data_IF_598298724805
#
_entry.id   IF_598298724805
#
_cell.length_a   1.000
_cell.length_b   1.000
_cell.length_c   1.000
_cell.angle_alpha   90.00
_cell.angle_beta   90.00
_cell.angle_gamma   90.00
#
_symmetry.space_group_name_H-M   'P 1'
#
loop_
_entity.id
_entity.type
_entity.pdbx_description
1 polymer ?
#
# COMPACT_ATOMS: atom_id res chain seq x y z
N UNK A 1 29.61 6.37 1.98
CA UNK A 1 28.98 7.85 1.78
C UNK A 1 27.47 7.59 2.11
N UNK A 2 27.35 8.42 3.38
CA UNK A 2 25.83 8.69 3.67
C UNK A 2 24.77 9.02 2.89
N UNK A 3 24.10 8.38 2.52
CA UNK A 3 22.55 8.72 1.32
C UNK A 3 22.24 9.89 2.21
N UNK A 4 21.57 10.86 1.62
CA UNK A 4 20.39 11.47 2.24
C UNK A 4 18.93 11.01 1.74
N UNK A 5 18.84 10.77 3.05
CA UNK A 5 17.51 9.77 3.27
C UNK A 5 16.46 11.48 2.87
N UNK A 6 16.72 12.37 3.21
CA UNK A 6 15.26 13.69 2.53
C UNK A 6 15.21 13.65 1.26
N UNK A 7 16.54 13.50 0.85
CA UNK A 7 16.47 13.30 -0.81
C UNK A 7 15.84 12.66 -1.58
N UNK A 8 16.26 10.98 -0.81
CA UNK A 8 15.75 9.56 -1.27
C UNK A 8 13.97 10.18 -1.27
N UNK A 9 13.63 10.57 0.09
CA UNK A 9 12.13 10.62 0.24
C UNK A 9 11.25 11.32 -0.97
N UNK A 10 11.99 12.80 -0.75
CA UNK A 10 11.42 13.16 -1.72
C UNK A 10 11.16 12.96 -3.93
N UNK A 11 12.24 12.56 -3.92
CA UNK A 11 12.53 11.78 -4.93
C UNK A 11 11.24 10.60 -4.61
N UNK A 12 11.20 9.52 -4.17
CA UNK A 12 10.22 8.37 -4.22
C UNK A 12 9.36 9.35 -4.04
N UNK A 13 8.36 10.40 -3.34
CA UNK A 13 7.16 10.77 -3.37
C UNK A 13 6.81 11.70 -4.89
N UNK A 14 7.56 11.84 -5.40
CA UNK A 14 7.84 11.89 -7.20
C UNK A 14 7.83 11.33 -8.01
N UNK A 15 8.22 10.16 -7.42
CA UNK A 15 7.77 9.18 -8.77
C UNK A 15 6.26 8.53 -9.21
N UNK A 16 6.40 8.95 -10.45
CA UNK A 16 4.61 8.14 -11.33
C UNK A 16 3.80 7.21 -10.00
N UNK A 17 4.49 6.11 -9.81
CA UNK A 17 3.79 5.01 -8.98
C UNK A 17 3.40 5.64 -7.77
N UNK A 18 3.92 6.29 -7.05
CA UNK A 18 3.95 7.23 -6.03
C UNK A 18 2.91 8.28 -5.60
N UNK A 19 3.35 9.56 -6.31
CA UNK A 19 2.79 10.56 -7.01
C UNK A 19 1.15 10.65 -6.77
N UNK A 20 0.95 11.90 -6.58
CA UNK A 20 -0.38 12.05 -6.64
C UNK A 20 -1.28 11.54 -7.70
N UNK A 21 -2.62 11.27 -7.61
CA UNK A 21 -3.21 10.89 -8.85
C UNK A 21 -4.53 11.51 -9.06
N UNK A 22 -4.02 12.76 -8.70
CA UNK A 22 -5.46 13.85 -8.46
C UNK A 22 -5.81 14.01 -9.74
N UNK A 23 -5.07 15.10 -11.04
CA UNK A 23 -5.13 14.89 -11.49
C UNK A 23 -6.18 14.32 -12.64
N UNK A 24 -5.73 13.17 -12.76
CA UNK A 24 -6.88 11.48 -12.85
C UNK A 24 -8.53 11.47 -12.23
N UNK A 25 -8.04 11.66 -11.28
CA UNK A 25 -9.29 11.35 -10.04
C UNK A 25 -10.72 12.28 -10.10
N UNK A 26 -9.79 13.56 -10.22
CA UNK A 26 -10.75 14.95 -10.66
C UNK A 26 -11.38 14.96 -12.01
N UNK A 27 -11.01 14.43 -12.84
CA UNK A 27 -11.49 14.41 -13.98
C UNK A 27 -13.35 13.92 -13.84
N UNK A 28 -13.27 12.76 -13.43
CA UNK A 28 -14.54 11.80 -13.08
C UNK A 28 -15.19 12.33 -11.80
N UNK A 29 -16.63 12.15 -11.87
CA UNK A 29 -17.43 12.47 -10.60
C UNK A 29 -17.67 11.21 -9.88
N UNK A 30 -16.66 11.50 -8.63
CA UNK A 30 -16.72 10.52 -7.91
C UNK A 30 -17.46 10.37 -6.34
N UNK A 31 -18.43 11.16 -6.90
CA UNK A 31 -19.02 11.64 -5.22
C UNK A 31 -20.77 11.22 -5.58
N UNK A 32 -20.80 10.86 -6.74
CA UNK A 32 -22.22 10.52 -7.25
C UNK A 32 -23.58 10.14 -6.03
N UNK A 33 -24.40 10.59 -5.96
CA UNK A 33 -25.59 10.28 -4.77
C UNK A 33 -25.15 10.72 -3.53
N UNK A 34 -23.65 11.63 -3.09
CA UNK A 34 -23.62 12.52 -1.97
C UNK A 34 -23.13 10.72 -1.05
N UNK A 35 -23.24 9.46 -1.27
CA UNK A 35 -22.97 8.64 -0.45
C UNK A 35 -21.48 7.90 0.11
N UNK A 36 -20.41 8.72 -0.15
CA UNK A 36 -19.12 8.56 -0.26
C UNK A 36 -18.93 8.51 1.47
N UNK A 37 -18.54 7.52 1.94
CA UNK A 37 -17.70 8.08 3.21
C UNK A 37 -16.62 7.70 3.54
N UNK A 38 -15.80 7.27 2.44
CA UNK A 38 -14.39 7.64 2.54
C UNK A 38 -14.05 7.99 0.87
N UNK A 39 -13.40 8.89 0.50
CA UNK A 39 -13.13 9.09 -0.72
C UNK A 39 -11.91 8.78 -1.24
N UNK A 40 -11.28 9.06 -2.58
CA UNK A 40 -10.36 8.54 -2.90
C UNK A 40 -9.35 9.97 -2.39
N UNK A 41 -9.61 10.87 -2.30
CA UNK A 41 -8.97 11.96 -1.40
C UNK A 41 -9.24 12.18 -0.14
N UNK A 42 -8.49 12.31 0.99
CA UNK A 42 -8.59 12.08 2.39
C UNK A 42 -8.11 13.39 3.06
N UNK A 43 -8.02 13.92 4.41
CA UNK A 43 -7.27 14.20 5.09
C UNK A 43 -7.55 16.25 5.40
N UNK A 44 -7.05 16.79 5.65
CA UNK A 44 -7.31 18.23 5.81
C UNK A 44 -7.72 19.32 5.13
N UNK A 45 -7.20 18.69 3.57
CA UNK A 45 -7.22 19.77 2.44
C UNK A 45 -8.09 18.75 1.48
N UNK A 46 -8.61 17.91 1.91
CA UNK A 46 -9.18 16.52 0.96
C UNK A 46 -8.04 16.47 -0.13
N UNK A 47 -7.08 16.07 -0.11
CA UNK A 47 -6.33 16.32 -0.73
C UNK A 47 -4.41 14.91 -1.36
N UNK A 48 -4.69 14.31 0.32
CA UNK A 48 -4.19 13.39 0.73
C UNK A 48 -4.68 11.74 0.15
N UNK A 49 -3.59 10.78 0.58
CA UNK A 49 -4.33 9.40 -0.30
C UNK A 49 -5.15 8.81 0.54
N UNK A 50 -5.89 7.90 0.17
CA UNK A 50 -7.18 7.02 1.01
C UNK A 50 -6.72 5.68 -0.13
N UNK A 51 -6.56 4.88 0.78
CA UNK A 51 -6.46 2.78 1.11
C UNK A 51 -7.21 2.40 0.00
N UNK A 52 -9.08 3.04 0.37
CA UNK A 52 -9.89 2.18 -0.35
C UNK A 52 -11.06 3.32 0.02
N UNK A 53 -12.08 3.39 -1.20
CA UNK A 53 -13.06 4.07 -1.16
C UNK A 53 -14.60 2.83 -0.30
N UNK A 54 -15.14 3.81 0.34
CA UNK A 54 -16.00 3.63 1.29
C UNK A 54 -17.50 4.05 1.03
N UNK A 55 -18.88 3.46 0.21
CA UNK A 55 -19.64 3.94 0.09
C UNK A 55 -21.34 3.64 0.90
N UNK A 56 -21.81 4.34 1.25
CA UNK A 56 -23.31 3.96 2.08
C UNK A 56 -24.69 3.61 0.89
N UNK A 57 -24.59 3.44 0.53
CA UNK A 57 -25.47 2.76 -0.72
C UNK A 57 -26.78 3.10 -0.58
N UNK A 58 -27.39 2.85 0.71
CA UNK A 58 -28.52 3.02 1.27
C UNK A 58 -28.77 3.93 1.98
N UNK A 59 -29.63 5.11 1.83
CA UNK A 59 -30.15 6.63 2.22
C UNK A 59 -30.58 5.93 3.89
N UNK A 60 -29.75 6.48 5.21
CA UNK A 60 -30.49 6.68 6.87
C UNK A 60 -29.51 5.16 6.89
N UNK A 61 -28.76 4.40 6.46
CA UNK A 61 -28.29 2.92 6.54
C UNK A 61 -26.85 3.03 6.54
N UNK A 62 -26.26 2.96 8.08
CA UNK A 62 -24.66 2.96 8.20
C UNK A 62 -23.90 2.14 7.65
N UNK A 63 -24.82 1.14 7.24
CA UNK A 63 -23.95 -0.37 6.54
C UNK A 63 -23.45 0.52 5.17
N UNK A 64 -22.32 0.21 4.84
CA UNK A 64 -21.49 0.02 3.62
C UNK A 64 -21.06 -0.37 2.81
N UNK A 65 -20.14 -0.28 1.50
CA UNK A 65 -19.23 -1.08 0.64
C UNK A 65 -18.01 -0.89 0.83
N UNK A 66 -17.21 -1.34 0.78
CA UNK A 66 -15.84 -1.29 0.99
C UNK A 66 -15.27 -1.65 -0.69
N UNK A 67 -14.73 -0.78 -1.82
CA UNK A 67 -14.00 -1.06 -2.48
C UNK A 67 -12.70 -0.58 -2.75
N UNK A 68 -11.62 -1.61 -2.66
CA UNK A 68 -9.98 -1.63 -2.70
C UNK A 68 -9.51 -2.27 -3.99
N UNK A 69 -8.50 -2.14 -4.13
CA UNK A 69 -7.58 -3.12 -5.06
C UNK A 69 -6.12 -2.69 -5.11
N UNK A 70 -5.31 -3.82 -5.14
CA UNK A 70 -4.07 -4.59 -5.61
C UNK A 70 -3.29 -4.64 -6.62
N UNK A 71 -1.94 -4.08 -6.70
CA UNK A 71 -1.26 -3.81 -8.46
C UNK A 71 0.54 -3.84 -7.63
N UNK A 72 1.22 -5.16 -8.29
CA UNK A 72 2.67 -5.60 -8.12
C UNK A 72 3.76 -5.67 -9.32
N UNK A 73 2.89 -5.30 -10.30
CA UNK A 73 3.61 -5.70 -12.04
C UNK A 73 4.62 -5.96 -11.79
N UNK A 74 5.79 -4.95 -11.00
CA UNK A 74 7.25 -5.25 -10.82
C UNK A 74 8.18 -6.39 -10.24
N UNK A 75 7.27 -6.60 -9.64
CA UNK A 75 7.39 -8.15 -8.75
C UNK A 75 7.80 -9.22 -9.71
N UNK A 76 7.24 -9.10 -10.67
CA UNK A 76 6.68 -10.67 -11.46
C UNK A 76 8.36 -10.19 -12.46
N UNK A 77 8.98 -9.31 -12.51
CA UNK A 77 10.35 -9.46 -13.29
C UNK A 77 11.73 -10.90 -12.92
N UNK A 78 10.81 -10.70 -11.16
CA UNK A 78 11.66 -11.81 -10.33
C UNK A 78 10.70 -13.18 -10.17
N UNK A 79 9.48 -12.66 -9.85
CA UNK A 79 9.07 -13.97 -9.52
C UNK A 79 6.91 -13.41 -9.45
N UNK A 80 6.40 -14.45 -10.49
CA UNK A 80 5.00 -13.72 -10.67
C UNK A 80 4.33 -14.63 -9.80
N UNK A 81 4.45 -15.74 -8.88
CA UNK A 81 3.96 -16.33 -7.42
C UNK A 81 3.88 -14.63 -6.16
N UNK A 82 5.07 -14.32 -6.25
CA UNK A 82 5.18 -13.15 -5.57
C UNK A 82 4.38 -11.85 -6.08
N UNK A 83 4.55 -11.56 -7.16
CA UNK A 83 2.89 -10.71 -7.36
C UNK A 83 1.94 -10.81 -7.05
N UNK A 84 1.65 -11.99 -7.86
CA UNK A 84 -0.13 -12.73 -7.11
C UNK A 84 -0.48 -12.14 -5.97
N UNK A 85 0.69 -12.74 -5.00
CA UNK A 85 0.69 -12.92 -3.56
C UNK A 85 0.29 -11.45 -3.35
N UNK A 86 0.87 -10.41 -3.56
CA UNK A 86 1.33 -9.34 -3.19
C UNK A 86 -0.09 -8.46 -3.67
N UNK A 87 -0.30 -8.45 -4.70
CA UNK A 87 -1.64 -7.68 -5.08
C UNK A 87 -2.59 -8.15 -4.64
N UNK A 88 -2.91 -9.20 -4.13
CA UNK A 88 -4.15 -9.87 -3.69
C UNK A 88 -4.14 -9.11 -1.98
N UNK A 89 -2.93 -9.16 -1.45
CA UNK A 89 -2.77 -8.65 -0.09
C UNK A 89 -2.59 -7.08 0.07
N UNK A 90 -2.19 -6.73 -0.64
CA UNK A 90 -2.63 -5.12 -0.81
C UNK A 90 -4.21 -4.89 -0.86
N UNK A 91 -5.04 -5.62 -1.80
CA UNK A 91 -6.26 -5.18 -2.09
C UNK A 91 -7.32 -5.15 -0.58
N UNK A 92 -6.46 -6.41 0.18
CA UNK A 92 -7.27 -6.94 1.85
C UNK A 92 -6.55 -5.54 2.07
N UNK A 93 -5.46 -5.39 2.31
CA UNK A 93 -4.76 -4.27 3.94
C UNK A 93 -5.25 -3.11 3.27
N UNK A 94 -5.64 -2.62 1.80
CA UNK A 94 -6.27 -1.26 1.80
C UNK A 94 -7.93 -1.72 2.10
N UNK A 95 -8.20 -2.33 1.84
CA UNK A 95 -9.64 -2.64 2.74
C UNK A 95 -9.73 -2.47 3.94
N UNK A 96 -9.03 -3.11 4.98
CA UNK A 96 -8.58 -3.50 6.09
C UNK A 96 -8.34 -2.08 6.96
N UNK A 97 -7.39 -0.94 6.02
CA UNK A 97 -7.08 0.27 6.38
C UNK A 97 -8.73 1.27 6.57
N UNK A 98 -9.91 0.90 5.93
CA UNK A 98 -11.03 1.68 6.07
C UNK A 98 -11.95 1.18 6.94
N UNK A 99 -11.63 0.01 7.68
CA UNK A 99 -12.43 -1.00 8.50
C UNK A 99 -13.34 -2.03 7.76
N UNK A 100 -12.91 -2.64 6.66
CA UNK A 100 -13.56 -4.06 6.24
C UNK A 100 -14.31 -4.68 7.33
N UNK A 101 -15.41 -5.59 6.90
CA UNK A 101 -15.47 -6.86 7.43
C UNK A 101 -14.86 -7.76 7.33
N UNK A 102 -13.42 -8.30 7.44
CA UNK A 102 -12.66 -8.95 6.67
C UNK A 102 -13.55 -10.74 6.27
N UNK A 103 -14.44 -11.33 7.31
CA UNK A 103 -14.94 -12.16 7.13
C UNK A 103 -16.24 -11.90 6.17
N UNK A 104 -15.93 -11.17 5.36
CA UNK A 104 -17.29 -10.39 4.30
C UNK A 104 -16.67 -10.04 3.07
N UNK A 105 -15.74 -10.05 2.20
CA UNK A 105 -14.85 -10.20 1.26
C UNK A 105 -15.17 -10.95 0.24
N UNK A 106 -15.00 -10.64 -0.86
CA UNK A 106 -14.62 -11.18 -2.27
C UNK A 106 -14.31 -10.32 -3.10
N UNK A 107 -13.40 -11.15 -3.98
CA UNK A 107 -12.61 -10.69 -4.91
C UNK A 107 -12.76 -10.94 -6.56
N UNK A 108 -11.73 -10.23 -7.37
CA UNK A 108 -12.26 -10.15 -9.09
C UNK A 108 -10.87 -10.07 -9.34
N UNK A 109 -10.08 -10.81 -9.82
CA UNK A 109 -8.96 -11.17 -10.19
C UNK A 109 -8.77 -10.85 -12.17
N UNK A 110 -7.89 -9.55 -12.31
CA UNK A 110 -8.25 -9.32 -13.41
C UNK A 110 -6.47 -9.52 -13.93
N UNK A 111 -6.13 -10.27 -14.88
CA UNK A 111 -4.82 -10.62 -15.55
C UNK A 111 -4.36 -10.12 -16.78
N UNK A 112 -3.59 -9.42 -16.53
CA UNK A 112 -2.61 -8.96 -18.09
C UNK A 112 -1.35 -9.83 -18.14
N UNK A 113 -1.62 -10.01 -19.49
CA UNK A 113 -0.60 -11.22 -19.84
C UNK A 113 0.21 -11.24 -21.18
N UNK A 114 1.36 -11.49 -21.24
CA UNK A 114 2.05 -11.52 -22.28
C UNK A 114 1.68 -13.10 -23.55
N UNK A 115 1.97 -13.00 -24.38
CA UNK A 115 1.65 -14.66 -25.14
C UNK A 115 2.27 -15.45 -24.33
N UNK A 116 1.77 -16.40 -24.23
CA UNK A 116 2.15 -17.70 -23.24
C UNK A 116 2.22 -18.86 -24.31
N UNK A 117 2.31 -18.42 -25.44
CA UNK A 117 2.42 -19.78 -26.20
C UNK A 117 3.45 -19.53 -26.63
N UNK A 118 4.49 -20.46 -26.72
CA UNK A 118 5.73 -21.26 -27.64
C UNK A 118 5.17 -20.99 -29.12
N UNK A 119 6.28 -19.75 -29.85
CA UNK A 119 6.33 -19.76 -31.73
C UNK A 119 7.21 -18.92 -31.95
N UNK A 120 7.47 -18.94 -33.03
CA UNK A 120 9.24 -18.59 -33.67
C UNK A 120 8.78 -16.86 -32.88
N UNK A 121 7.28 -16.48 -33.00
CA UNK A 121 7.38 -14.68 -32.65
C UNK A 121 6.96 -14.91 -31.01
N UNK A 122 7.01 -15.97 -30.29
CA UNK A 122 7.28 -16.08 -28.75
C UNK A 122 8.54 -17.17 -28.46
N UNK A 123 9.53 -16.81 -28.69
CA UNK A 123 10.31 -18.36 -27.93
C UNK A 123 10.28 -18.52 -26.81
N UNK A 124 10.01 -17.22 -25.86
CA UNK A 124 9.81 -17.57 -24.49
C UNK A 124 8.35 -17.88 -24.03
N UNK A 125 7.75 -18.18 -24.67
CA UNK A 125 6.20 -18.61 -24.71
C UNK A 125 6.01 -19.80 -23.38
N UNK A 126 6.60 -20.70 -23.33
CA UNK A 126 6.60 -21.66 -22.14
C UNK A 126 7.41 -20.73 -20.84
N UNK A 127 8.64 -19.96 -20.79
CA UNK A 127 8.23 -19.42 -19.77
C UNK A 127 7.01 -18.52 -19.07
N UNK A 128 7.16 -18.06 -20.21
CA UNK A 128 5.39 -17.25 -19.49
C UNK A 128 4.17 -17.69 -19.12
N UNK A 129 3.91 -18.89 -19.77
CA UNK A 129 2.98 -19.80 -19.46
C UNK A 129 3.17 -20.45 -17.30
N UNK A 130 4.87 -20.80 -17.68
CA UNK A 130 4.98 -21.20 -16.39
C UNK A 130 4.82 -20.17 -15.39
N UNK A 131 5.07 -18.89 -15.70
CA UNK A 131 4.90 -17.69 -14.56
C UNK A 131 3.51 -17.56 -14.57
N UNK A 132 2.65 -17.56 -15.68
CA UNK A 132 0.58 -17.22 -15.36
C UNK A 132 0.44 -19.02 -14.24
N UNK A 133 1.09 -20.28 -14.62
CA UNK A 133 0.77 -21.31 -13.69
C UNK A 133 1.23 -20.82 -12.04
N UNK A 134 2.79 -19.91 -11.69
CA UNK A 134 3.00 -19.99 -10.55
C UNK A 134 1.92 -18.66 -10.15
N UNK A 135 1.78 -18.07 -10.26
CA UNK A 135 0.59 -16.68 -10.07
C UNK A 135 -0.74 -17.34 -9.60
N UNK A 136 -1.17 -18.27 -11.06
CA UNK A 136 -2.72 -19.14 -10.25
C UNK A 136 -2.40 -19.82 -8.81
N UNK A 137 -0.94 -20.48 -8.91
CA UNK A 137 -1.30 -21.00 -7.65
C UNK A 137 -1.20 -20.81 -6.40
N UNK A 138 -0.52 -19.05 -6.32
CA UNK A 138 -0.25 -18.15 -5.52
C UNK A 138 -1.78 -17.42 -5.36
N UNK A 139 -2.65 -17.08 -6.47
CA UNK A 139 -4.00 -16.72 -6.17
C UNK A 139 -4.47 -17.71 -5.34
N UNK A 140 -4.50 -18.70 -5.85
CA UNK A 140 -5.41 -20.16 -5.07
C UNK A 140 -5.30 -20.07 -3.54
N UNK A 141 -3.54 -20.21 -3.60
CA UNK A 141 -2.82 -20.15 -1.98
C UNK A 141 -3.72 -19.49 -0.84
N UNK A 142 -3.75 -17.91 -1.68
CA UNK A 142 -3.67 -17.06 -0.34
C UNK A 142 -5.22 -16.71 -0.49
N UNK A 143 -6.16 -17.07 -1.54
CA UNK A 143 -7.39 -16.67 -1.54
C UNK A 143 -8.35 -17.52 -0.31
N UNK A 144 -7.76 -18.83 -0.11
CA UNK A 144 -8.41 -19.82 0.80
C UNK A 144 -7.44 -19.29 2.10
N UNK A 145 -6.73 -19.01 1.92
CA UNK A 145 -5.84 -18.19 3.62
C UNK A 145 -7.15 -17.12 3.81
N UNK A 146 -6.91 -16.58 2.71
CA UNK A 146 -8.03 -15.12 3.37
C UNK A 146 -9.07 -15.48 2.99
N UNK A 147 -9.70 -16.70 2.94
CA UNK A 147 -11.41 -17.13 2.88
C UNK A 147 -11.65 -15.94 1.89
N UNK A 148 -11.11 -15.52 0.75
CA UNK A 148 -11.55 -14.73 -0.26
C UNK A 148 -12.38 -15.35 -1.91
N UNK A 149 -13.79 -15.49 -1.65
CA UNK A 149 -13.79 -15.90 -2.98
C UNK A 149 -13.72 -14.80 -4.20
N UNK A 150 -13.25 -15.18 -4.98
CA UNK A 150 -13.17 -15.11 -6.57
C UNK A 150 -14.79 -15.03 -7.05
N UNK A 151 -15.22 -14.13 -7.28
CA UNK A 151 -16.71 -13.78 -8.04
C UNK A 151 -17.01 -13.86 -9.08
N UNK A 152 -15.52 -13.18 -9.53
CA UNK A 152 -15.60 -12.61 -11.05
C UNK A 152 -14.22 -12.69 -11.45
N UNK A 153 -13.98 -13.28 -12.83
CA UNK A 153 -12.20 -13.03 -13.02
C UNK A 153 -12.37 -12.37 -14.83
N UNK A 154 -10.98 -11.59 -15.06
CA UNK A 154 -10.78 -11.44 -16.23
C UNK A 154 -9.74 -11.22 -17.05
N UNK A 155 -9.58 -11.83 -18.17
CA UNK A 155 -8.11 -12.32 -18.69
C UNK A 155 -7.61 -11.97 -19.76
N UNK A 156 -6.53 -11.08 -20.15
CA UNK A 156 -6.21 -10.46 -21.15
C UNK A 156 -4.95 -10.95 -21.38
N UNK A 157 -4.99 -12.06 -22.47
CA UNK A 157 -3.59 -12.24 -22.61
C UNK A 157 -3.36 -11.73 -24.00
N UNK A 158 -1.77 -12.61 -24.66
CA UNK A 158 -0.98 -11.71 -25.79
C UNK A 158 -0.74 -10.18 -25.47
N UNK A 159 -0.76 -9.87 -25.09
CA UNK A 159 -0.91 -8.20 -24.48
C UNK A 159 0.82 -8.03 -25.10
N UNK A 160 1.22 -8.40 -26.20
CA UNK A 160 2.56 -7.82 -26.78
C UNK A 160 2.03 -6.45 -27.75
N UNK A 161 2.67 -5.76 -28.05
CA UNK A 161 3.00 -4.76 -29.11
C UNK A 161 4.11 -4.96 -30.23
N UNK A 162 4.03 -4.46 -31.46
CA UNK A 162 5.36 -4.42 -32.29
C UNK A 162 5.02 -6.02 -32.72
N UNK A 163 6.39 -6.07 -33.13
CA UNK A 163 6.81 -7.30 -33.85
C UNK A 163 8.14 -7.80 -34.11
N UNK A 164 8.75 -8.59 -34.31
CA UNK A 164 10.19 -8.96 -34.01
C UNK A 164 11.26 -8.34 -32.92
N UNK A 165 12.09 -7.77 -33.69
CA UNK A 165 13.16 -7.10 -32.27
C UNK A 165 12.28 -5.96 -31.70
N UNK A 166 11.80 -5.33 -32.21
CA UNK A 166 10.82 -4.37 -31.47
C UNK A 166 9.69 -4.67 -30.57
N UNK A 167 8.99 -6.03 -30.72
CA UNK A 167 8.27 -6.38 -29.71
C UNK A 167 8.52 -6.15 -28.25
N UNK A 168 7.46 -5.33 -28.05
CA UNK A 168 6.86 -5.00 -26.37
C UNK A 168 6.36 -5.74 -25.59
N UNK A 169 6.75 -7.11 -24.57
CA UNK A 169 5.87 -7.42 -24.43
C UNK A 169 5.16 -6.86 -22.68
N UNK A 170 4.39 -6.83 -22.34
CA UNK A 170 3.46 -6.31 -21.18
C UNK A 170 3.96 -6.92 -20.09
N UNK A 171 4.64 -6.57 -19.42
CA UNK A 171 5.14 -7.55 -17.43
C UNK A 171 3.97 -8.00 -16.98
N UNK A 172 4.04 -9.65 -17.01
CA UNK A 172 2.84 -10.14 -16.20
C UNK A 172 2.34 -9.38 -14.95
N UNK A 173 1.28 -9.14 -15.13
CA UNK A 173 0.14 -8.45 -14.78
C UNK A 173 -1.14 -9.00 -13.61
N UNK A 174 -1.30 -8.97 -12.06
CA UNK A 174 -2.58 -9.18 -11.97
C UNK A 174 -2.69 -7.82 -11.01
N UNK A 175 -4.15 -7.50 -11.49
CA UNK A 175 -4.57 -6.26 -10.83
C UNK A 175 -5.78 -6.99 -10.03
N UNK A 176 -5.93 -7.59 -9.15
CA UNK A 176 -6.73 -7.62 -7.90
C UNK A 176 -7.53 -6.37 -7.15
N UNK A 177 -9.34 -6.74 -7.51
CA UNK A 177 -9.95 -5.69 -6.46
C UNK A 177 -10.88 -6.81 -5.93
N UNK A 178 -10.55 -5.71 -4.73
CA UNK A 178 -11.38 -6.40 -3.88
C UNK A 178 -13.10 -5.56 -3.25
N UNK A 179 -14.20 -5.92 -2.72
CA UNK A 179 -15.08 -5.67 -2.62
C UNK A 179 -15.59 -6.08 -1.21
N UNK A 180 -16.20 -5.36 0.14
CA UNK A 180 -16.60 -6.06 1.18
C UNK A 180 -17.57 -5.38 1.89
N UNK A 181 -17.95 -5.87 2.97
CA UNK A 181 -19.21 -5.33 3.89
C UNK A 181 -18.14 -4.26 5.12
N UNK A 182 -18.61 -2.88 5.12
CA UNK A 182 -18.18 -2.16 6.04
C UNK A 182 -19.67 -2.34 7.11
N UNK A 183 -19.47 -2.75 8.47
CA UNK A 183 -20.60 -2.91 9.43
C UNK A 183 -21.16 -1.33 9.95
N UNK A 184 -20.37 -0.36 9.71
CA UNK A 184 -20.93 1.35 10.14
C UNK A 184 -19.92 2.28 9.49
N UNK A 185 -20.15 2.37 8.62
CA UNK A 185 -19.21 3.55 7.89
C UNK A 185 -18.60 4.59 8.56
N UNK A 186 -19.31 4.96 9.66
CA UNK A 186 -19.46 6.15 10.75
C UNK A 186 -18.17 6.36 11.63
N UNK A 187 -17.44 4.53 11.40
CA UNK A 187 -16.58 4.13 11.96
C UNK A 187 -15.00 3.61 11.10
N UNK A 188 -14.84 3.87 10.03
CA UNK A 188 -14.14 4.31 9.08
C UNK A 188 -13.23 4.79 9.38
N UNK A 189 -12.06 4.24 9.35
CA UNK A 189 -10.80 5.38 9.48
C UNK A 189 -10.17 5.62 8.16
N UNK A 190 -9.32 6.20 7.99
CA UNK A 190 -8.43 7.77 7.24
C UNK A 190 -7.17 7.08 7.35
N UNK A 191 -6.23 7.69 6.18
CA UNK A 191 -4.87 7.55 6.38
C UNK A 191 -4.29 8.90 7.06
N UNK A 192 -4.72 10.14 6.70
CA UNK A 192 -4.12 11.21 7.53
C UNK A 192 -4.11 11.28 8.84
N UNK A 193 -3.27 11.44 9.19
CA UNK A 193 -2.63 12.00 10.96
C UNK A 193 -3.60 13.30 11.55
N UNK A 194 -4.35 12.76 12.64
CA UNK A 194 -5.37 13.60 12.78
C UNK A 194 -4.99 14.59 14.27
N UNK A 195 -4.49 13.99 15.06
CA UNK A 195 -4.35 14.75 16.53
C UNK A 195 -2.75 14.62 17.32
N UNK A 196 -1.92 15.76 17.79
CA UNK A 196 -0.70 15.27 18.39
C UNK A 196 -0.93 14.80 19.60
N UNK A 197 0.05 14.00 19.75
CA UNK A 197 0.00 12.94 20.75
C UNK A 197 -0.81 11.90 20.65
N UNK A 198 -1.06 11.54 19.60
CA UNK A 198 -1.54 9.84 18.91
C UNK A 198 -0.42 9.02 18.83
N UNK A 199 -0.45 7.89 19.50
CA UNK A 199 0.80 6.87 19.43
C UNK A 199 0.61 6.28 18.18
N UNK A 200 1.43 6.36 17.40
CA UNK A 200 2.35 5.95 15.99
C UNK A 200 2.24 4.12 16.46
N UNK A 201 1.62 3.21 15.34
CA UNK A 201 2.02 2.03 15.48
C UNK A 201 2.80 1.14 14.43
N UNK A 202 3.62 0.63 14.34
CA UNK A 202 3.73 -0.18 12.92
C UNK A 202 2.83 -1.81 13.09
N UNK A 203 2.09 -2.21 12.94
CA UNK A 203 1.31 -3.77 12.91
C UNK A 203 2.29 -3.91 11.74
N UNK A 204 3.00 -5.34 11.95
CA UNK A 204 3.38 -6.02 10.85
C UNK A 204 5.03 -6.37 11.13
N UNK A 205 5.81 -6.76 10.24
CA UNK A 205 7.35 -6.95 10.52
C UNK A 205 8.25 -6.20 9.19
N UNK A 206 8.95 -5.70 9.19
CA UNK A 206 9.65 -5.29 8.25
C UNK A 206 10.97 -6.63 8.01
N UNK A 207 11.00 -7.44 6.79
CA UNK A 207 12.23 -8.29 6.20
C UNK A 207 13.10 -7.94 4.94
N UNK A 208 14.05 -8.30 5.14
CA UNK A 208 15.07 -7.89 4.17
C UNK A 208 14.37 -8.09 2.66
N UNK A 209 13.45 -7.46 2.29
CA UNK A 209 12.52 -7.51 0.84
C UNK A 209 12.77 -6.24 0.27
N UNK A 210 14.13 -6.22 -0.39
CA UNK A 210 14.46 -4.96 -1.31
C UNK A 210 14.07 -5.28 -2.73
N UNK A 211 13.97 -6.56 -3.06
CA UNK A 211 14.02 -6.70 -4.63
C UNK A 211 12.46 -6.14 -5.48
N UNK A 212 12.76 -5.30 -6.74
CA UNK A 212 12.01 -5.11 -7.56
C UNK A 212 10.96 -3.64 -6.95
N UNK A 213 11.36 -3.50 -5.78
CA UNK A 213 11.12 -1.96 -5.31
C UNK A 213 11.02 -0.33 -5.52
N UNK A 214 10.19 0.11 -5.60
CA UNK A 214 10.46 1.96 -5.91
C UNK A 214 11.70 2.11 -5.77
N UNK A 215 12.32 1.91 -4.89
CA UNK A 215 13.66 2.47 -4.34
C UNK A 215 14.98 1.51 -5.03
N UNK A 216 14.71 0.57 -5.51
CA UNK A 216 15.55 -0.30 -6.16
C UNK A 216 15.33 0.53 -7.70
N UNK A 217 14.35 0.23 -7.95
CA UNK A 217 14.47 0.88 -9.51
C UNK A 217 14.96 2.53 -9.83
N UNK A 218 14.65 3.21 -8.80
CA UNK A 218 15.03 4.64 -8.38
C UNK A 218 16.46 4.78 -8.87
N UNK A 219 16.95 3.85 -7.69
CA UNK A 219 18.42 3.62 -7.43
C UNK A 219 19.14 3.45 -9.18
N UNK A 220 18.67 2.12 -9.61
CA UNK A 220 18.94 1.67 -10.38
C UNK A 220 19.40 2.45 -12.15
N UNK A 221 17.95 3.25 -12.26
CA UNK A 221 17.79 4.49 -13.43
C UNK A 221 18.79 5.72 -12.86
N UNK A 222 19.23 6.17 -11.49
CA UNK A 222 20.24 6.96 -11.12
C UNK A 222 21.43 6.71 -11.44
N UNK A 223 21.88 5.37 -12.13
CA UNK A 223 23.34 4.59 -12.10
C UNK A 223 23.78 3.97 -11.03
N UNK A 224 23.05 4.37 -9.88
CA UNK A 224 23.40 4.17 -8.47
C UNK A 224 23.50 2.60 -8.61
N UNK A 225 24.08 2.26 -9.13
CA UNK A 225 23.15 0.36 -9.07
C UNK A 225 23.72 -0.27 -8.11
N UNK A 226 22.86 -0.84 -7.48
CA UNK A 226 23.35 -2.57 -6.69
C UNK A 226 23.61 -1.97 -5.15
N UNK A 227 23.62 -3.10 -4.75
CA UNK A 227 23.24 -3.49 -3.40
C UNK A 227 22.23 -3.42 -2.75
N UNK A 228 21.37 -2.29 -3.12
CA UNK A 228 20.09 -2.47 -3.21
C UNK A 228 19.22 -3.28 -4.00
N UNK A 229 19.39 -4.54 -4.03
CA UNK A 229 18.69 -5.27 -4.63
C UNK A 229 18.23 -6.64 -3.87
N UNK A 230 17.34 -7.47 -4.11
CA UNK A 230 17.48 -8.54 -2.38
C UNK A 230 16.01 -9.07 -2.97
N UNK A 231 15.23 -10.15 -2.22
CA UNK A 231 13.85 -10.62 -2.56
C UNK A 231 13.17 -10.07 -2.76
N UNK A 232 12.07 -9.94 -3.71
CA UNK A 232 10.54 -9.47 -3.44
C UNK A 232 9.79 -9.89 -1.92
N UNK A 233 8.78 -9.31 -1.91
CA UNK A 233 8.31 -9.83 -0.48
C UNK A 233 7.82 -11.10 -0.93
N UNK A 234 7.46 -11.96 0.17
CA UNK A 234 6.87 -12.78 0.17
C UNK A 234 5.78 -13.06 1.40
N UNK A 235 4.76 -14.15 1.15
CA UNK A 235 3.65 -13.65 1.79
C UNK A 235 3.52 -15.42 2.33
N UNK A 236 4.70 -15.26 3.16
CA UNK A 236 5.00 -17.00 3.77
C UNK A 236 4.28 -17.63 4.89
N UNK A 237 3.11 -16.98 5.22
CA UNK A 237 2.69 -16.65 6.70
C UNK A 237 1.25 -16.61 6.35
N UNK A 238 0.16 -16.51 5.27
CA UNK A 238 -0.99 -15.96 5.06
C UNK A 238 -1.75 -15.74 6.15
N UNK A 239 -2.30 -16.96 7.17
CA UNK A 239 -3.02 -17.32 8.25
C UNK A 239 -2.57 -16.56 9.47
N UNK A 240 -1.51 -16.28 9.54
CA UNK A 240 -1.15 -15.81 10.85
C UNK A 240 -1.83 -13.89 10.40
N UNK A 241 -1.18 -13.85 8.68
CA UNK A 241 -1.68 -12.54 8.78
C UNK A 241 -2.97 -11.84 8.70
N UNK A 242 -3.96 -12.71 8.03
CA UNK A 242 -5.36 -12.78 7.68
C UNK A 242 -5.58 -12.72 9.27
N UNK A 243 -5.41 -13.40 10.52
CA UNK A 243 -5.33 -13.57 12.05
C UNK A 243 -5.50 -11.52 12.36
N UNK A 244 -4.19 -11.28 11.58
CA UNK A 244 -3.76 -9.62 12.75
C UNK A 244 -4.86 -8.44 11.77
N UNK A 245 -5.05 -8.57 10.24
CA UNK A 245 -5.99 -8.18 9.74
C UNK A 245 -7.26 -8.48 10.21
N UNK A 246 -7.97 -9.41 10.69
CA UNK A 246 -8.40 -9.39 11.46
C UNK A 246 -9.37 -8.85 13.05
N UNK A 247 -8.18 -8.85 13.60
CA UNK A 247 -7.95 -7.92 15.26
C UNK A 247 -7.94 -6.73 14.52
N UNK A 248 -7.08 -5.88 13.47
CA UNK A 248 -7.24 -4.78 13.53
C UNK A 248 -8.75 -4.04 12.82
N UNK A 249 -9.12 -4.75 11.81
CA UNK A 249 -10.77 -4.52 11.36
C UNK A 249 -11.82 -4.76 12.46
N UNK A 250 -11.50 -5.52 13.44
CA UNK A 250 -12.41 -5.12 14.84
C UNK A 250 -11.91 -3.76 15.49
N UNK A 251 -9.95 -3.27 15.99
CA UNK A 251 -10.31 -2.14 16.20
C UNK A 251 -10.95 -1.46 15.79
N UNK A 252 -10.67 -1.25 14.42
CA UNK A 252 -11.28 -0.08 13.52
C UNK A 252 -12.91 0.25 13.85
N UNK A 253 -13.25 -0.98 13.42
CA UNK A 253 -14.97 -0.90 13.83
C UNK A 253 -15.50 -0.33 15.08
N UNK A 254 -14.84 -0.64 16.18
CA UNK A 254 -15.22 -0.34 17.70
C UNK A 254 -14.70 1.25 17.92
N UNK A 255 -14.01 1.94 16.76
CA UNK A 255 -13.92 3.41 16.86
C UNK A 255 -12.16 3.17 17.97
N UNK A 256 -11.40 2.25 18.11
CA UNK A 256 -10.07 2.37 18.86
C UNK A 256 -9.63 3.11 17.92
N UNK A 257 -9.51 2.86 16.96
CA UNK A 257 -8.39 2.76 15.85
C UNK A 257 -9.06 3.94 14.94
N UNK A 258 -8.19 5.46 14.63
CA UNK A 258 -9.50 5.92 13.51
C UNK A 258 -8.66 6.98 12.43
N UNK A 259 -7.00 6.25 12.44
CA UNK A 259 -6.21 6.56 11.82
C UNK A 259 -5.55 5.40 11.01
N UNK A 260 -5.21 4.88 10.14
CA UNK A 260 -4.41 3.49 9.23
C UNK A 260 -4.18 3.88 8.04
N UNK A 261 -3.24 3.09 7.93
CA UNK A 261 -2.65 3.30 6.29
C UNK A 261 -1.93 2.31 5.89
N UNK A 262 -1.81 1.56 4.82
CA UNK A 262 -0.91 0.43 4.43
C UNK A 262 0.49 0.92 4.02
N UNK A 263 1.54 0.05 3.92
CA UNK A 263 2.84 0.33 3.69
C UNK A 263 3.38 -0.65 2.44
N UNK A 264 3.23 0.22 0.95
CA UNK A 264 3.25 -0.52 0.04
C UNK A 264 4.18 0.10 -0.37
N UNK A 265 4.55 0.80 -1.93
CA UNK A 265 5.38 1.05 -2.71
C UNK A 265 6.54 2.34 -1.85
N UNK A 266 7.36 1.89 -1.73
CA UNK A 266 8.68 2.94 -0.75
C UNK A 266 8.45 2.73 0.64
N UNK A 267 7.89 1.67 1.11
CA UNK A 267 7.85 1.47 2.65
C UNK A 267 7.24 2.00 3.67
N UNK A 268 7.75 1.87 5.14
CA UNK A 268 7.57 2.39 5.98
C UNK A 268 7.87 4.31 5.41
N UNK A 269 8.54 4.36 5.36
CA UNK A 269 9.21 5.90 4.69
C UNK A 269 8.16 6.95 4.36
N UNK A 270 7.46 6.02 3.12
CA UNK A 270 6.50 6.84 2.26
C UNK A 270 5.22 6.80 2.86
N UNK A 271 4.93 5.69 3.55
CA UNK A 271 3.77 5.63 4.53
C UNK A 271 3.39 6.87 5.76
N UNK A 272 4.43 6.82 6.55
CA UNK A 272 4.49 7.44 7.33
C UNK A 272 4.51 9.33 6.69
N UNK A 273 5.05 9.57 5.67
CA UNK A 273 5.30 10.61 4.75
C UNK A 273 3.33 11.05 4.56
N UNK A 274 3.22 10.16 3.74
CA UNK A 274 1.85 10.26 2.99
C UNK A 274 0.68 10.64 4.41
N UNK A 275 1.25 9.86 5.15
CA UNK A 275 -0.17 10.46 6.28
C UNK A 275 0.34 11.66 7.27
N UNK A 276 1.44 12.04 6.80
CA UNK A 276 1.25 13.24 7.68
C UNK A 276 0.56 14.61 6.02
N UNK A 277 1.10 14.31 4.76
CA UNK A 277 0.65 15.42 4.15
C UNK A 277 -0.89 15.41 4.00
N UNK A 278 -1.24 13.97 4.17
CA UNK A 278 -2.89 14.04 4.35
C UNK A 278 -3.41 14.90 5.24
N UNK A 279 -2.96 14.83 6.64
CA UNK A 279 -3.08 15.70 8.09
C UNK A 279 -2.60 16.83 7.94
N UNK A 280 -1.65 17.72 7.24
CA UNK A 280 -1.04 18.31 7.48
C UNK A 280 0.02 18.42 8.79
N UNK A 281 0.33 17.81 9.24
CA UNK A 281 0.54 17.61 10.65
C UNK A 281 2.24 16.70 10.74
N UNK A 282 3.07 16.87 11.80
CA UNK A 282 4.20 16.39 11.50
C UNK A 282 4.26 14.88 12.24
N UNK A 283 5.56 14.34 12.42
CA UNK A 283 5.40 13.02 13.38
C UNK A 283 6.70 12.69 13.62
N UNK A 284 7.15 12.58 14.80
CA UNK A 284 8.70 11.78 15.36
C UNK A 284 8.42 10.28 15.38
N UNK A 285 8.95 9.69 14.93
CA UNK A 285 8.68 8.42 15.02
C UNK A 285 10.37 7.67 14.75
N UNK A 286 11.01 6.51 15.56
CA UNK A 286 12.02 5.28 15.43
C UNK A 286 11.55 3.94 14.90
N UNK A 287 12.11 3.90 13.47
CA UNK A 287 12.65 2.50 13.04
C UNK A 287 12.72 1.74 13.97
N UNK A 288 13.89 1.83 14.80
CA UNK A 288 14.70 1.05 15.65
C UNK A 288 13.53 -0.62 15.89
N UNK A 289 13.54 -1.77 16.03
CA UNK A 289 12.91 -2.55 16.34
C UNK A 289 11.62 -3.22 15.25
N UNK A 290 11.42 -2.25 14.31
CA UNK A 290 10.58 -2.86 13.53
C UNK A 290 10.50 -4.06 12.96
N UNK A 291 11.50 -4.88 13.27
CA UNK A 291 12.14 -5.99 12.20
C UNK A 291 13.85 -6.02 12.06
N UNK A 292 14.13 -7.56 12.48
CA UNK A 292 15.54 -7.34 12.75
C UNK A 292 16.24 -7.83 10.78
N UNK A 293 16.63 -6.61 10.86
CA UNK A 293 16.68 -6.54 9.43
C UNK A 293 17.67 -5.00 9.40
N UNK A 294 17.70 -4.89 7.67
CA UNK A 294 19.07 -3.73 7.56
C UNK A 294 17.83 -2.13 7.81
N UNK A 295 18.53 -1.77 8.05
CA UNK A 295 17.57 -0.03 8.19
C UNK A 295 17.15 0.05 7.05
N UNK A 296 17.99 -0.06 5.83
CA UNK A 296 17.25 0.22 4.23
C UNK A 296 15.94 -0.44 3.94
N UNK A 297 15.95 -1.95 4.99
CA UNK A 297 14.60 -2.87 4.44
C UNK A 297 13.76 -1.82 5.36
N UNK A 298 14.03 -1.93 6.82
CA UNK A 298 13.09 -1.02 7.80
C UNK A 298 12.21 -0.10 7.20
N UNK A 299 12.85 1.31 6.53
CA UNK A 299 12.46 2.33 6.52
C UNK A 299 11.74 2.21 4.26
N UNK A 300 12.28 1.27 3.33
CA UNK A 300 12.28 1.40 2.45
C UNK A 300 12.26 -0.39 1.47
N UNK A 301 12.21 -0.76 2.72
CA UNK A 301 11.54 -1.66 2.08
C UNK A 301 10.11 -2.49 1.95
N UNK A 302 9.20 -3.26 0.75
CA UNK A 302 8.21 -3.13 0.56
C UNK A 302 7.59 -4.28 1.40
N UNK A 303 8.17 -4.97 2.36
CA UNK A 303 7.44 -6.64 2.86
C UNK A 303 5.75 -6.39 2.91
N UNK A 304 5.20 -7.14 3.22
CA UNK A 304 3.64 -7.62 2.78
C UNK A 304 3.31 -7.05 4.33
N UNK A 305 1.90 -6.81 4.66
CA UNK A 305 1.15 -7.46 5.92
C UNK A 305 1.54 -6.22 6.91
N UNK A 306 2.16 -4.85 6.18
CA UNK A 306 2.20 -4.12 7.47
C UNK A 306 1.77 -2.52 7.28
N UNK A 307 0.79 -2.06 8.34
CA UNK A 307 -0.28 -1.03 8.02
C UNK A 307 0.25 -0.22 9.32
N UNK A 308 0.72 0.82 8.95
CA UNK A 308 0.66 2.30 10.38
C UNK A 308 -0.87 2.46 10.76
N UNK A 309 -0.31 2.43 12.24
CA UNK A 309 -1.91 2.99 13.23
C UNK A 309 -1.67 4.29 13.89
N UNK A 310 -2.60 5.21 13.67
CA UNK A 310 -2.01 6.37 14.91
C UNK A 310 -3.95 5.93 16.17
N UNK A 311 -3.65 5.68 17.28
CA UNK A 311 -4.12 5.31 18.26
C UNK A 311 -4.18 6.39 19.05
N UNK A 312 -4.80 7.47 19.41
CA UNK A 312 -5.30 8.53 20.94
C UNK A 312 -4.85 7.69 22.36
N UNK A 313 -4.11 8.61 22.71
CA UNK A 313 -3.41 8.08 24.35
C UNK A 313 -4.84 7.42 25.45
N UNK A 314 -5.83 7.66 24.93
CA UNK A 314 -6.93 7.35 25.45
C UNK A 314 -7.31 5.81 25.19
N UNK A 315 -7.33 5.47 23.91
CA UNK A 315 -7.57 4.23 23.36
C UNK A 315 -6.50 3.33 23.39
N UNK A 316 -5.10 3.72 23.73
CA UNK A 316 -4.08 2.68 23.65
C UNK A 316 -3.77 0.89 24.76
N UNK A 317 -4.41 1.68 25.46
CA UNK A 317 -4.46 0.18 26.00
C UNK A 317 -5.59 -0.91 25.80
N UNK A 318 -6.56 -0.40 25.00
CA UNK A 318 -7.47 -1.18 24.64
C UNK A 318 -7.42 -1.54 23.12
N UNK A 319 -6.26 -0.90 21.90
CA UNK A 319 -5.94 -1.29 21.35
C UNK A 319 -4.56 -2.50 21.32
N UNK A 320 -3.80 -2.11 22.34
CA UNK A 320 -2.75 -3.02 22.67
C UNK A 320 -3.31 -4.40 22.99
N UNK A 321 -4.74 -4.33 24.10
CA UNK A 321 -5.20 -5.40 24.25
C UNK A 321 -6.06 -6.43 23.19
N UNK A 322 -6.39 -5.54 22.20
CA UNK A 322 -6.94 -5.98 20.86
C UNK A 322 -5.92 -6.63 19.87
N UNK A 323 -4.80 -6.18 19.42
CA UNK A 323 -3.73 -6.76 19.36
C UNK A 323 -3.03 -7.92 19.65
N UNK A 324 -3.11 -8.08 21.48
CA UNK A 324 -2.17 -9.51 21.40
C UNK A 324 -2.18 -10.73 21.16
N UNK A 325 -0.81 -10.94 20.58
CA UNK A 325 -0.54 -12.09 19.85
C UNK A 325 0.10 -11.70 18.72
N UNK A 326 -0.36 -10.40 17.94
CA UNK A 326 0.14 -10.22 17.00
C UNK A 326 1.02 -8.95 16.43
N UNK A 327 1.90 -9.20 15.94
CA UNK A 327 3.39 -8.42 15.93
C UNK A 327 2.98 -7.05 15.52
N UNK A 328 3.30 -5.98 16.84
CA UNK A 328 2.97 -4.27 16.38
C UNK A 328 4.47 -3.93 17.70
N UNK A 329 4.56 -2.66 16.50
CA UNK A 329 5.91 -2.06 17.39
C UNK A 329 5.51 -0.67 17.32
N UNK A 330 5.75 -0.04 18.52
CA UNK A 330 5.60 1.50 19.16
C UNK A 330 6.73 2.19 17.57
N UNK A 331 6.00 3.07 17.23
CA UNK A 331 7.16 3.98 15.93
C UNK A 331 7.06 5.31 17.06
N UNK A 332 6.31 5.70 17.42
CA UNK A 332 6.65 6.93 18.01
C UNK A 332 5.55 7.78 18.29
N UNK A 333 4.97 9.13 17.73
CA UNK A 333 4.02 9.90 18.28
C UNK A 333 3.39 11.30 17.10
N UNK A 334 2.46 11.39 16.85
CA UNK A 334 2.32 12.86 16.16
C UNK A 334 2.65 13.75 17.01
N UNK A 335 3.45 14.32 16.70
CA UNK A 335 4.03 15.80 16.84
C UNK A 335 2.42 17.19 16.42
N UNK A 336 3.11 18.24 17.55
CA UNK A 336 2.14 20.01 16.60
C UNK A 336 2.99 20.26 16.34
N UNK A 337 3.87 19.67 15.35
CA UNK A 337 5.14 20.49 14.33
C UNK A 337 4.54 20.44 12.85
N UNK A 338 5.07 20.63 12.22
CA UNK A 338 5.02 20.65 10.84
C UNK A 338 6.10 19.89 10.13
N UNK A 339 6.62 19.28 11.09
CA UNK A 339 7.96 18.85 10.48
C UNK A 339 8.17 17.22 10.41
N UNK A 340 8.05 16.28 9.66
CA UNK A 340 8.26 14.59 9.81
C UNK A 340 9.71 14.32 9.73
N UNK A 341 10.04 14.03 11.24
CA UNK A 341 11.24 12.70 11.81
C UNK A 341 11.74 11.85 11.70
N UNK A 342 11.76 11.11 11.52
CA UNK A 342 11.99 9.41 11.58
C UNK A 342 13.83 9.42 11.77
N UNK A 343 14.10 8.59 12.51
CA UNK A 343 15.21 7.75 13.52
C UNK A 343 15.49 6.15 13.29
N UNK A 344 16.38 5.77 13.34
CA UNK A 344 17.32 4.48 13.64
C UNK A 344 17.99 4.18 15.12
N UNK A 345 17.18 4.09 15.62
CA UNK A 345 17.73 4.17 17.28
C UNK A 345 18.35 5.78 17.52
N UNK A 346 19.63 5.63 17.36
CA UNK A 346 20.06 7.15 17.92
C UNK A 346 20.29 7.72 16.67
N UNK A 347 20.50 7.38 15.39
CA UNK A 347 20.42 7.72 13.91
C UNK A 347 19.42 8.51 13.84
N UNK A 348 19.21 10.08 13.11
CA UNK A 348 18.64 10.63 12.51
C UNK A 348 18.39 10.53 10.84
N UNK A 349 17.66 9.78 10.43
CA UNK A 349 17.76 9.82 8.71
C UNK A 349 16.98 10.52 8.31
N UNK A 350 15.55 11.42 8.53
CA UNK A 350 15.04 12.24 7.96
C UNK A 350 15.21 13.38 9.09
N UNK A 351 14.75 14.50 8.45
CA UNK A 351 14.23 15.06 9.03
C UNK A 351 13.44 16.86 7.85
N UNK A 352 12.43 16.75 7.87
CA UNK A 352 11.71 17.38 6.38
C UNK A 352 10.62 17.84 6.89
N UNK A 353 10.28 18.88 6.40
CA UNK A 353 8.83 20.13 6.68
C UNK A 353 8.06 19.34 5.57
N UNK A 354 6.86 19.30 6.19
CA UNK A 354 5.36 18.82 5.32
C UNK A 354 5.00 19.17 4.04
N UNK A 355 5.33 20.27 4.24
CA UNK A 355 4.74 21.15 2.99
C UNK A 355 6.10 20.62 1.73
N UNK A 356 7.07 20.50 1.96
CA UNK A 356 8.06 20.35 1.00
C UNK A 356 7.58 18.69 0.66
N UNK A 357 7.24 17.66 1.50
CA UNK A 357 6.52 16.37 1.24
C UNK A 357 5.20 16.49 -0.01
N UNK A 358 4.74 17.66 0.60
CA UNK A 358 3.36 17.71 -0.45
C UNK A 358 3.83 18.57 -1.85
N UNK A 359 4.60 19.29 -1.86
CA UNK A 359 5.25 19.97 -2.85
C UNK A 359 5.95 18.74 -4.30
N UNK A 360 6.72 17.70 -3.17
CA UNK A 360 7.25 16.47 -4.28
C UNK A 360 6.08 15.19 -4.54
N UNK A 361 4.91 15.12 -3.89
CA UNK A 361 3.72 14.46 -4.15
C UNK A 361 3.00 14.41 -5.35
N UNK A 362 2.62 15.80 -4.69
CA UNK A 362 1.73 17.02 -6.09
C UNK A 362 2.31 16.96 -7.20
N UNK A 363 3.56 17.16 -6.85
CA UNK A 363 4.29 18.18 -8.79
C UNK A 363 4.58 17.16 -9.32
N UNK A 364 4.33 15.90 -9.62
CA UNK A 364 5.22 15.20 -11.01
C UNK A 364 3.61 14.75 -11.67
N UNK A 365 2.75 14.88 -11.59
CA UNK A 365 1.55 14.52 -12.11
C UNK A 365 0.52 15.39 -12.50
N UNK A 366 0.55 16.33 -11.95
CA UNK A 366 0.41 17.72 -12.20
C UNK A 366 0.20 18.35 -13.55
N UNK A 367 -0.86 17.70 -14.32
CA UNK A 367 -1.22 18.42 -15.58
C UNK A 367 -1.26 19.51 -16.27
N UNK A 368 -2.07 20.18 -14.70
CA UNK A 368 -2.97 21.58 -14.81
C UNK A 368 -2.00 22.94 -15.04
N UNK A 369 -0.59 22.90 -15.05
CA UNK A 369 0.24 23.92 -15.18
C UNK A 369 0.30 25.02 -14.07
N UNK A 370 0.21 24.14 -12.66
CA UNK A 370 0.24 25.03 -11.87
C UNK A 370 -0.93 26.05 -11.39
N UNK A 371 -2.17 25.65 -12.33
CA UNK A 371 -3.46 26.97 -12.25
C UNK A 371 -4.15 26.57 -10.87
N UNK A 372 -4.10 26.46 -9.60
CA UNK A 372 -4.42 26.69 -8.72
C UNK A 372 -5.08 28.17 -8.16
#
# INVERSE_FOLDING_TARGET
QNADHNTILTDLLARPNIASKETWVRQYDHEVIAQTAVKPFVGVKRDGPADAGVIAPIHGNPRGLVISCGIAPRYSDIDAGAMAAAAIDEAVRNAVCVGVDVDKIAGLDNFCWPDPIESEKTPDGKFKLAQLVRANRELERICRAYRLPCVSGKDSMKNDYGKGPDKISIPPTLLFSLFGDHPDVRNSATSDLKHPGDKLYLVGESLEELGASELAFMMTENGQSAGIGGNVPLLSDPDRLFSSYRALSKAINSGVVKTAHDCSEGGVGIAIAEMCIGGRIGAKIDIDGTGNTSMWARLWGESLGRIIVAVSPQNNAKFLEMMAGHTTTLLGEVEATTKLNIADGFDELISIEVNDLVTSWQGTLDLTGGVA
#
